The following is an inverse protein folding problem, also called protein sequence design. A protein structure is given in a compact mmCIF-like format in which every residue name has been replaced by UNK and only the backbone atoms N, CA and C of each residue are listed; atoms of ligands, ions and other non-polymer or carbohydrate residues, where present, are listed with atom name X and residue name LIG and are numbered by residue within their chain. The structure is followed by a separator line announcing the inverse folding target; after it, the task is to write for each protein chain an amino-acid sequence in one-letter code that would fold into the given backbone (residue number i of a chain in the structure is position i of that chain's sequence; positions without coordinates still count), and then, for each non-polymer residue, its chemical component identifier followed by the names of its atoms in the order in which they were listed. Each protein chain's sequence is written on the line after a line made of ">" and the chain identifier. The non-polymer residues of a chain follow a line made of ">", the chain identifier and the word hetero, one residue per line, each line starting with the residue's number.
data_IF_522176525276
#
_entry.id   IF_522176525276
#
_cell.length_a   1.000
_cell.length_b   1.000
_cell.length_c   1.000
_cell.angle_alpha   90.00
_cell.angle_beta   90.00
_cell.angle_gamma   90.00
#
_symmetry.space_group_name_H-M   'P 1'
#
loop_
_entity.id
_entity.type
_entity.pdbx_description
1 polymer ?
#
# COMPACT_ATOMS: atom_id res chain seq x y z
N UNK A 1 8.50 29.88 -21.33
CA UNK A 1 7.46 28.78 -21.58
C UNK A 1 8.61 27.75 -22.14
N UNK A 2 8.57 26.50 -21.38
CA UNK A 2 9.52 25.55 -21.86
C UNK A 2 10.24 24.83 -21.11
N UNK A 3 9.26 24.70 -20.04
CA UNK A 3 10.04 23.96 -18.35
C UNK A 3 9.03 22.74 -17.94
N UNK A 4 7.76 22.88 -19.01
CA UNK A 4 6.85 22.07 -18.32
C UNK A 4 7.06 20.34 -19.00
N UNK A 5 6.85 20.65 -20.05
CA UNK A 5 6.89 19.49 -20.97
C UNK A 5 7.84 18.28 -20.72
N UNK A 6 8.67 18.15 -19.70
CA UNK A 6 10.16 17.68 -20.09
C UNK A 6 9.77 16.73 -18.63
N UNK A 7 9.37 16.75 -17.94
CA UNK A 7 8.85 16.05 -16.99
C UNK A 7 8.00 14.95 -16.81
N UNK A 8 6.69 14.72 -17.35
CA UNK A 8 5.66 14.15 -17.93
C UNK A 8 6.80 12.84 -18.48
N UNK A 9 7.51 13.80 -19.52
CA UNK A 9 7.84 12.49 -20.21
C UNK A 9 9.14 11.74 -19.82
N UNK A 10 9.41 12.04 -18.83
CA UNK A 10 10.70 11.62 -17.87
C UNK A 10 10.45 10.43 -16.97
N UNK A 11 8.86 11.02 -16.06
CA UNK A 11 8.45 10.11 -15.30
C UNK A 11 7.74 8.79 -16.41
N UNK A 12 7.07 9.18 -17.29
CA UNK A 12 6.59 8.20 -18.48
C UNK A 12 7.59 7.13 -18.75
N UNK A 13 8.60 7.80 -19.17
CA UNK A 13 9.91 7.11 -19.64
C UNK A 13 10.42 6.30 -18.46
N UNK A 14 10.41 6.46 -17.81
CA UNK A 14 10.97 5.59 -16.13
C UNK A 14 10.36 4.41 -16.08
N UNK A 15 8.67 4.93 -15.90
CA UNK A 15 7.86 3.63 -15.79
C UNK A 15 7.86 2.74 -16.76
N UNK A 16 8.25 3.34 -18.30
CA UNK A 16 8.18 2.37 -19.43
C UNK A 16 9.37 1.31 -19.08
N UNK A 17 10.52 2.15 -18.93
CA UNK A 17 11.81 1.60 -18.98
C UNK A 17 12.02 0.65 -17.48
N UNK A 18 11.25 0.91 -16.44
CA UNK A 18 11.34 -0.44 -15.68
C UNK A 18 10.78 -1.57 -16.20
N UNK A 19 9.51 -1.48 -16.98
CA UNK A 19 8.98 -2.51 -17.75
C UNK A 19 9.99 -3.48 -18.23
N UNK A 20 10.39 -2.47 -19.12
CA UNK A 20 11.31 -3.26 -20.22
C UNK A 20 12.54 -4.05 -19.68
N UNK A 21 13.26 -3.24 -18.56
CA UNK A 21 14.79 -3.75 -17.98
C UNK A 21 14.12 -5.49 -16.71
N UNK A 22 13.14 -5.64 -16.23
CA UNK A 22 13.47 -6.59 -15.36
C UNK A 22 12.85 -7.66 -15.76
N UNK A 23 11.73 -7.77 -17.48
CA UNK A 23 11.37 -9.09 -17.80
C UNK A 23 10.30 -9.65 -17.11
N UNK A 24 9.82 -9.37 -16.31
CA UNK A 24 9.19 -9.64 -14.82
C UNK A 24 7.67 -9.66 -15.70
N UNK A 25 7.38 -10.76 -16.18
CA UNK A 25 5.61 -11.42 -16.22
C UNK A 25 4.95 -10.92 -15.30
N UNK A 26 4.83 -9.42 -15.40
CA UNK A 26 3.22 -9.49 -14.15
C UNK A 26 2.08 -10.33 -14.30
N UNK A 27 2.24 -11.64 -14.18
CA UNK A 27 1.12 -12.81 -14.16
C UNK A 27 0.18 -12.98 -12.87
N UNK A 28 0.26 -11.77 -12.33
CA UNK A 28 -0.75 -11.81 -11.04
C UNK A 28 -1.78 -10.73 -11.27
N UNK A 29 -1.55 -9.52 -11.89
CA UNK A 29 -2.47 -8.89 -12.03
C UNK A 29 -3.02 -9.03 -13.47
N UNK A 30 -4.24 -10.26 -13.51
CA UNK A 30 -4.57 -10.35 -15.21
C UNK A 30 -5.97 -9.13 -14.94
N UNK A 31 -5.96 -8.22 -13.99
CA UNK A 31 -6.64 -6.89 -14.66
C UNK A 31 -5.68 -5.95 -14.72
N UNK A 32 -5.92 -5.06 -16.41
CA UNK A 32 -5.48 -4.03 -16.14
C UNK A 32 -6.17 -3.31 -15.18
N UNK A 33 -5.50 -2.28 -14.23
CA UNK A 33 -6.25 -1.50 -13.46
C UNK A 33 -6.86 -0.33 -14.48
N UNK A 34 -8.43 -0.45 -14.19
CA UNK A 34 -8.84 1.13 -15.37
C UNK A 34 -8.58 2.38 -14.72
N UNK A 35 -7.58 3.00 -15.01
CA UNK A 35 -7.40 4.06 -14.52
C UNK A 35 -8.40 5.04 -14.70
N UNK A 36 -9.48 5.38 -13.43
CA UNK A 36 -11.40 5.60 -13.53
C UNK A 36 -11.00 6.60 -13.44
N UNK A 37 -9.54 7.66 -13.98
CA UNK A 37 -9.47 8.98 -13.53
C UNK A 37 -9.20 9.76 -12.22
N UNK A 38 -9.74 8.69 -10.99
CA UNK A 38 -9.05 8.86 -9.76
C UNK A 38 -8.03 9.26 -9.31
N UNK A 39 -7.43 10.59 -8.85
CA UNK A 39 -6.03 11.20 -8.50
C UNK A 39 -5.89 10.75 -6.96
N UNK A 40 -5.14 11.00 -6.39
CA UNK A 40 -5.18 11.59 -4.76
C UNK A 40 -5.23 12.76 -4.59
N UNK A 41 -5.19 13.72 -5.31
CA UNK A 41 -5.56 15.11 -5.37
C UNK A 41 -7.04 15.32 -4.94
N UNK A 42 -7.78 14.48 -5.63
CA UNK A 42 -9.69 14.63 -5.30
C UNK A 42 -9.86 12.99 -4.48
N UNK A 43 -8.91 12.82 -3.43
CA UNK A 43 -9.50 11.71 -2.58
C UNK A 43 -10.01 12.19 -1.22
N UNK A 44 -11.15 11.78 -1.28
CA UNK A 44 -11.49 12.37 0.61
C UNK A 44 -10.69 12.04 1.04
N UNK A 45 -10.10 11.28 1.76
CA UNK A 45 -8.91 10.42 2.43
C UNK A 45 -7.77 11.53 2.55
N UNK A 46 -7.26 12.26 1.27
CA UNK A 46 -6.36 12.95 1.36
C UNK A 46 -6.00 13.49 2.54
N UNK A 47 -6.63 13.60 3.79
CA UNK A 47 -6.14 14.48 4.95
C UNK A 47 -5.46 13.57 6.12
N UNK A 48 -6.14 11.99 5.97
CA UNK A 48 -5.75 10.87 6.49
C UNK A 48 -5.07 9.93 5.66
N UNK A 49 -4.38 9.86 4.44
CA UNK A 49 -3.69 9.42 3.42
C UNK A 49 -1.99 9.53 3.61
N UNK A 50 -1.41 8.62 3.07
CA UNK A 50 -0.27 8.86 3.23
C UNK A 50 0.45 10.05 2.32
N UNK A 51 -0.30 10.62 1.13
CA UNK A 51 -0.19 11.51 0.11
C UNK A 51 -0.14 12.89 0.96
N UNK A 52 -0.92 13.27 2.56
CA UNK A 52 -1.37 13.94 3.08
C UNK A 52 -0.23 15.64 3.37
N UNK A 53 0.79 14.74 3.08
CA UNK A 53 2.04 16.08 3.36
C UNK A 53 2.96 15.87 2.61
N UNK A 54 2.97 15.39 1.50
CA UNK A 54 3.56 15.34 0.07
C UNK A 54 2.92 16.65 -0.91
N UNK A 55 4.05 17.82 -1.20
CA UNK A 55 3.56 18.22 -2.38
C UNK A 55 3.06 17.84 -3.60
N UNK A 56 3.09 19.08 -4.52
CA UNK A 56 1.70 18.94 -5.71
C UNK A 56 2.31 17.56 -6.23
N UNK A 57 3.98 18.12 -6.26
CA UNK A 57 4.76 16.92 -7.19
C UNK A 57 5.09 15.40 -7.18
N UNK A 58 5.18 15.66 -5.75
CA UNK A 58 5.46 14.22 -5.05
C UNK A 58 4.15 12.76 -5.05
N UNK A 59 2.94 14.14 -4.54
CA UNK A 59 1.64 13.55 -4.95
C UNK A 59 1.06 13.00 -6.22
N UNK A 60 1.37 13.84 -7.45
CA UNK A 60 1.14 13.53 -8.96
C UNK A 60 1.73 11.94 -9.10
N UNK A 61 3.05 11.85 -8.47
CA UNK A 61 4.39 11.14 -9.14
C UNK A 61 3.74 9.70 -8.33
N UNK A 62 3.23 9.66 -7.31
CA UNK A 62 2.73 8.59 -6.20
C UNK A 62 1.13 8.04 -6.62
N UNK A 63 0.07 9.33 -7.23
CA UNK A 63 -1.01 8.54 -7.64
C UNK A 63 -0.61 8.32 -9.29
N UNK A 64 0.54 8.33 -9.63
CA UNK A 64 0.75 7.64 -11.39
C UNK A 64 1.12 6.17 -10.80
N UNK A 65 1.55 5.93 -9.84
CA UNK A 65 1.67 4.77 -9.99
C UNK A 65 0.83 3.51 -9.02
N UNK A 66 -0.27 4.68 -8.45
CA UNK A 66 -1.38 4.03 -7.50
C UNK A 66 -2.10 3.38 -8.38
N UNK A 67 -2.73 2.02 -8.50
CA UNK A 67 -3.89 1.40 -9.01
C UNK A 67 -4.98 1.43 -8.21
N UNK A 68 -6.35 1.29 -8.55
CA UNK A 68 -7.15 1.32 -8.02
C UNK A 68 -8.05 0.08 -8.43
N UNK A 69 -8.08 -1.21 -7.95
CA UNK A 69 -8.82 -2.25 -8.48
C UNK A 69 -10.54 -2.37 -8.28
N UNK A 70 -11.18 -3.11 -8.52
CA UNK A 70 -12.31 -3.45 -8.43
C UNK A 70 -12.41 -3.73 -7.13
N UNK A 71 -13.37 -3.20 -6.68
CA UNK A 71 -13.67 -3.32 -5.07
C UNK A 71 -13.98 -4.71 -4.12
N UNK A 72 -13.60 -5.51 -3.49
CA UNK A 72 -13.19 -6.88 -2.73
C UNK A 72 -14.53 -6.85 -2.03
N UNK A 73 -14.93 -7.49 -2.51
CA UNK A 73 -16.82 -8.18 -1.50
C UNK A 73 -16.43 -9.03 -0.49
N UNK A 74 -16.69 -8.65 0.73
CA UNK A 74 -16.87 -9.84 1.63
C UNK A 74 -16.38 -10.89 2.11
N UNK A 75 -15.22 -11.29 2.63
CA UNK A 75 -15.01 -12.56 2.62
C UNK A 75 -13.38 -12.98 1.14
N UNK A 76 -13.25 -12.19 0.55
CA UNK A 76 -12.47 -12.04 -0.64
C UNK A 76 -11.35 -11.43 0.31
N UNK A 77 -10.07 -12.35 -0.50
CA UNK A 77 -8.27 -12.31 -0.35
C UNK A 77 -7.98 -10.98 -0.84
N UNK A 78 -7.59 -9.76 -0.56
CA UNK A 78 -6.11 -8.72 -1.19
C UNK A 78 -5.13 -9.60 -1.88
N UNK A 79 -4.46 -10.91 -0.31
CA UNK A 79 -3.36 -11.38 -0.55
C UNK A 79 -3.67 -12.52 0.31
N UNK A 80 -2.46 -13.57 -0.29
CA UNK A 80 -2.59 -14.65 0.80
C UNK A 80 -1.16 -14.99 1.41
N UNK A 81 -1.10 -15.34 2.57
CA UNK A 81 -0.07 -15.71 3.34
C UNK A 81 1.21 -16.76 2.49
N UNK A 82 2.32 -16.28 2.21
CA UNK A 82 3.23 -16.90 1.38
C UNK A 82 3.52 -16.23 -0.28
N UNK A 83 1.96 -15.91 -0.75
CA UNK A 83 1.97 -15.58 -2.31
C UNK A 83 3.17 -14.28 -2.33
N UNK A 84 3.36 -14.06 -3.41
CA UNK A 84 4.69 -13.34 -3.80
C UNK A 84 4.46 -11.63 -3.63
N UNK A 85 5.14 -11.10 -2.83
CA UNK A 85 5.17 -10.07 -2.46
C UNK A 85 5.55 -8.80 -3.67
N UNK A 86 4.42 -7.92 -3.84
CA UNK A 86 4.46 -7.31 -4.96
C UNK A 86 3.76 -5.45 -4.84
N UNK A 87 2.91 -5.28 -3.78
CA UNK A 87 2.50 -3.95 -3.30
C UNK A 87 2.00 -3.86 -1.82
N UNK A 88 2.16 -2.58 -1.25
CA UNK A 88 1.47 -2.03 -0.27
C UNK A 88 0.28 -1.74 -0.69
N UNK A 89 -0.58 -1.32 0.43
CA UNK A 89 -2.26 -1.06 -0.11
C UNK A 89 -2.58 0.17 0.89
N UNK A 90 -3.55 1.17 0.87
CA UNK A 90 -4.07 1.98 1.42
C UNK A 90 -5.76 1.37 1.47
N UNK A 91 -6.63 1.14 2.67
CA UNK A 91 -8.05 1.25 2.82
C UNK A 91 -8.45 1.86 2.05
N UNK A 92 -9.35 2.34 1.25
CA UNK A 92 -10.05 3.57 0.24
C UNK A 92 -11.30 3.16 1.70
N UNK A 93 -12.21 2.06 1.48
CA UNK A 93 -13.19 2.09 2.36
C UNK A 93 -13.61 0.93 2.73
N UNK A 94 -14.47 0.52 3.56
CA UNK A 94 -14.65 -0.67 4.57
C UNK A 94 -13.41 -1.09 4.94
N UNK A 95 -13.55 -2.19 5.28
CA UNK A 95 -12.60 -3.09 6.73
C UNK A 95 -11.86 -4.13 6.29
N UNK A 96 -10.72 -4.33 6.17
CA UNK A 96 -9.21 -5.38 5.97
C UNK A 96 -9.15 -5.88 7.25
N UNK A 97 -8.91 -7.33 7.42
CA UNK A 97 -8.49 -7.92 8.37
C UNK A 97 -6.78 -8.92 8.24
N UNK A 98 -5.92 -8.40 8.62
CA UNK A 98 -5.03 -9.67 8.26
C UNK A 98 -4.56 -10.21 9.34
N UNK A 99 -4.00 -11.22 9.08
CA UNK A 99 -3.88 -13.15 10.22
C UNK A 99 -2.95 -13.87 9.64
N UNK A 100 -2.62 -15.13 10.34
CA UNK A 100 -2.20 -15.93 10.23
C UNK A 100 -3.42 -16.98 10.90
N UNK A 101 -2.22 -18.10 9.91
CA UNK A 101 -2.53 -19.54 10.76
C UNK A 101 -1.18 -20.07 11.61
N UNK A 102 -1.41 -20.85 12.56
CA UNK A 102 -0.29 -21.55 13.33
C UNK A 102 -0.24 -23.16 12.81
N UNK A 103 0.92 -23.60 13.11
CA UNK A 103 0.58 -25.10 13.11
C UNK A 103 0.49 -25.52 13.14
N UNK A 104 -0.70 -25.26 14.28
CA UNK A 104 -1.87 -26.05 14.94
C UNK A 104 -3.07 -25.58 13.62
N UNK A 105 -3.51 -24.95 13.25
CA UNK A 105 -4.20 -24.05 12.74
C UNK A 105 -5.15 -23.53 13.29
N UNK A 106 -4.90 -22.43 14.18
CA UNK A 106 -5.74 -21.72 14.86
C UNK A 106 -4.98 -20.26 13.79
N UNK A 107 -6.53 -19.20 14.12
CA UNK A 107 -6.27 -18.37 13.51
C UNK A 107 -5.84 -17.27 14.18
N UNK A 108 -4.81 -16.40 13.89
CA UNK A 108 -3.92 -15.27 14.65
C UNK A 108 -3.86 -14.22 14.14
N UNK A 109 -5.59 -13.30 14.26
CA UNK A 109 -5.40 -11.81 13.91
C UNK A 109 -3.89 -10.89 14.14
N UNK A 110 -3.17 -10.31 13.15
CA UNK A 110 -2.80 -9.08 13.24
C UNK A 110 -3.07 -8.14 13.32
N UNK A 111 -4.30 -7.46 12.66
CA UNK A 111 -4.78 -6.14 12.74
C UNK A 111 -6.45 -5.96 11.70
N UNK A 112 -6.46 -5.06 12.28
CA UNK A 112 -7.61 -4.63 11.41
C UNK A 112 -6.77 -3.06 10.97
N UNK A 113 -7.72 -3.06 9.82
CA UNK A 113 -7.12 -1.69 8.60
C UNK A 113 -8.74 -0.70 8.07
N UNK A 114 -8.67 0.63 8.58
CA UNK A 114 -9.75 0.81 8.30
C UNK A 114 -9.62 2.21 7.06
N UNK A 115 -10.27 2.99 6.45
CA UNK A 115 -10.30 3.79 5.57
C UNK A 115 -8.89 5.00 5.88
N UNK A 116 -7.51 4.84 4.64
CA UNK A 116 -6.72 5.54 5.63
C UNK A 116 -5.26 4.74 6.16
N UNK A 117 -5.48 3.55 6.15
CA UNK A 117 -4.53 3.01 6.79
C UNK A 117 -3.88 1.82 5.87
N UNK A 118 -2.52 1.44 5.76
CA UNK A 118 -1.80 1.30 5.26
C UNK A 118 -1.49 -0.41 6.00
N UNK A 119 -1.30 -1.40 4.49
CA UNK A 119 -1.39 -2.74 4.90
C UNK A 119 -0.59 -3.30 4.24
N UNK A 120 0.11 -4.33 4.34
CA UNK A 120 0.79 -5.21 3.18
C UNK A 120 2.43 -4.90 3.22
N UNK A 121 2.64 -4.27 4.16
CA UNK A 121 4.09 -3.43 4.74
C UNK A 121 4.83 -5.34 5.03
N UNK A 122 4.44 -6.03 5.56
CA UNK A 122 4.72 -7.32 6.08
C UNK A 122 5.83 -7.66 5.16
N UNK A 123 5.48 -7.83 4.35
CA UNK A 123 6.17 -8.29 2.73
C UNK A 123 7.71 -7.71 2.25
N UNK A 124 7.62 -5.99 2.88
CA UNK A 124 8.68 -5.16 2.62
C UNK A 124 10.16 -5.69 3.00
N UNK A 125 10.82 -5.93 2.23
CA UNK A 125 12.70 -6.71 2.70
C UNK A 125 12.50 -8.32 2.73
N UNK A 126 11.06 -8.68 1.65
CA UNK A 126 11.05 -10.30 1.77
C UNK A 126 10.37 -10.63 0.37
N UNK A 127 10.54 -11.23 -0.20
CA UNK A 127 9.93 -12.27 -0.94
C UNK A 127 8.68 -12.49 -0.92
N UNK A 128 8.20 -12.34 -0.12
CA UNK A 128 6.63 -13.14 0.01
C UNK A 128 5.72 -11.98 1.10
N UNK A 129 4.49 -12.14 1.02
CA UNK A 129 3.79 -11.87 2.44
C UNK A 129 3.48 -12.67 3.34
N UNK A 130 3.78 -12.57 4.84
CA UNK A 130 3.74 -13.08 6.14
C UNK A 130 2.49 -13.40 6.21
N UNK A 131 1.03 -12.73 6.25
CA UNK A 131 -0.01 -12.66 6.43
C UNK A 131 -0.81 -12.73 5.26
N UNK A 132 -2.26 -13.32 5.90
CA UNK A 132 -3.49 -13.05 4.55
C UNK A 132 -4.00 -11.81 5.40
N UNK A 133 -4.60 -11.07 3.97
CA UNK A 133 -5.37 -9.91 4.06
C UNK A 133 -6.16 -10.54 3.60
N UNK A 134 -7.93 -9.89 3.89
CA UNK A 134 -8.91 -10.39 3.45
C UNK A 134 -10.28 -9.23 3.73
N UNK A 135 -11.07 -8.92 3.07
CA UNK A 135 -12.20 -7.85 3.17
C UNK A 135 -13.30 -8.55 3.92
N UNK A 136 -12.97 -7.58 5.30
CA UNK A 136 -14.28 -7.85 6.44
C UNK A 136 -15.62 -7.54 5.49
N UNK A 137 -16.17 -6.41 4.85
CA UNK A 137 -17.08 -5.81 4.12
C UNK A 137 -16.57 -5.56 2.98
N UNK A 138 -17.63 -5.01 1.68
CA UNK A 138 -17.11 -4.44 0.68
C UNK A 138 -16.22 -3.50 1.04
N UNK A 139 -14.88 -3.40 0.22
CA UNK A 139 -13.78 -3.01 0.17
C UNK A 139 -13.14 -2.25 -0.89
N UNK A 140 -13.07 -1.34 -0.73
CA UNK A 140 -11.75 -0.67 -1.52
C UNK A 140 -10.45 -0.32 -1.79
N UNK A 141 -9.82 -0.59 -2.23
CA UNK A 141 -8.14 -0.46 -1.50
C UNK A 141 -7.64 1.09 -3.04
N UNK A 142 -6.31 1.95 -2.60
CA UNK A 142 -5.35 1.71 -3.78
C UNK A 142 -4.66 0.74 -3.28
N UNK A 143 -3.74 -0.05 -4.79
CA UNK A 143 -2.53 -0.59 -4.30
C UNK A 143 -1.28 -0.02 -5.18
N UNK A 144 -0.40 -0.04 -4.36
CA UNK A 144 1.11 0.77 -4.88
C UNK A 144 2.12 -0.44 -4.73
N UNK A 145 2.34 -0.63 -5.94
CA UNK A 145 3.11 -1.48 -6.78
C UNK A 145 4.81 -0.92 -6.10
N UNK A 146 5.15 -1.79 -5.21
CA UNK A 146 6.60 -1.73 -4.33
C UNK A 146 7.77 -1.23 -5.24
N UNK A 147 7.85 -2.00 -6.09
CA UNK A 147 9.31 -1.83 -6.93
C UNK A 147 9.42 -1.01 -7.70
N UNK A 148 8.35 -0.04 -7.91
CA UNK A 148 7.85 1.32 -8.84
C UNK A 148 8.17 2.42 -7.65
N UNK A 149 7.33 1.97 -6.31
CA UNK A 149 7.39 2.87 -5.48
C UNK A 149 8.87 3.60 -5.14
N UNK A 150 10.03 2.30 -5.03
CA UNK A 150 11.21 2.17 -4.28
C UNK A 150 11.91 3.00 -5.48
N UNK A 151 11.60 2.73 -6.78
CA UNK A 151 12.40 3.62 -8.22
C UNK A 151 12.31 5.13 -7.53
N UNK A 152 10.89 5.45 -7.54
CA UNK A 152 11.02 6.90 -7.35
C UNK A 152 11.26 7.45 -5.91
N UNK A 153 11.90 6.90 -4.78
CA UNK A 153 12.85 7.43 -4.08
C UNK A 153 13.99 8.62 -4.18
N UNK A 154 14.91 7.83 -5.43
CA UNK A 154 15.89 8.68 -5.69
C UNK A 154 15.36 9.89 -6.33
N UNK A 155 13.92 10.21 -6.31
CA UNK A 155 13.39 11.42 -7.34
C UNK A 155 12.70 12.04 -6.32
N UNK A 156 12.06 11.55 -5.78
CA UNK A 156 11.17 12.28 -4.51
C UNK A 156 11.51 11.19 -3.24
N UNK A 157 12.93 12.36 -2.50
CA UNK A 157 13.00 12.03 -1.31
C UNK A 157 11.52 11.95 0.00
N UNK A 158 10.69 12.76 0.00
CA UNK A 158 9.40 13.11 0.29
C UNK A 158 8.29 11.84 0.44
N UNK A 159 8.69 11.61 -0.29
CA UNK A 159 7.33 10.07 -0.20
C UNK A 159 8.27 8.73 0.14
N UNK A 160 9.77 9.17 0.33
CA UNK A 160 10.51 7.95 1.22
C UNK A 160 10.12 8.55 2.85
N UNK A 161 10.44 9.55 3.05
CA UNK A 161 10.14 10.22 3.84
C UNK A 161 8.67 10.18 4.90
N UNK A 162 7.55 10.02 4.07
CA UNK A 162 6.18 10.01 4.37
C UNK A 162 6.57 8.41 4.51
N UNK A 163 6.54 7.41 3.43
CA UNK A 163 6.50 6.36 4.05
C UNK A 163 6.82 5.80 5.19
N UNK A 164 8.15 6.48 5.47
CA UNK A 164 9.36 5.66 6.73
C UNK A 164 8.55 6.21 7.77
N UNK A 165 7.98 7.39 7.97
CA UNK A 165 7.08 7.99 9.07
C UNK A 165 5.94 7.45 9.23
N UNK A 166 5.09 6.83 8.55
CA UNK A 166 3.87 6.37 8.54
C UNK A 166 4.37 5.11 9.37
N UNK A 167 5.26 4.45 8.47
CA UNK A 167 5.69 2.73 9.34
C UNK A 167 6.01 2.82 10.94
N UNK A 168 6.56 4.16 11.03
CA UNK A 168 7.11 4.41 12.25
C UNK A 168 6.15 4.67 13.00
N UNK A 169 5.01 5.21 12.62
CA UNK A 169 4.27 5.62 13.26
C UNK A 169 3.19 4.38 13.79
N UNK A 170 2.82 3.36 12.92
CA UNK A 170 2.11 1.93 12.94
C UNK A 170 2.47 1.28 14.38
N UNK A 171 4.10 1.43 13.78
CA UNK A 171 5.04 0.16 14.94
C UNK A 171 4.85 1.08 16.31
N UNK A 172 4.80 2.33 16.64
CA UNK A 172 4.97 2.99 17.92
C UNK A 172 3.08 2.80 18.78
N UNK A 173 2.42 3.07 17.64
CA UNK A 173 0.94 2.47 18.47
C UNK A 173 0.58 0.77 18.42
N UNK A 174 1.41 0.09 17.81
CA UNK A 174 1.64 -1.34 18.45
C UNK A 174 1.87 -2.01 19.72
N UNK A 175 3.43 -0.85 19.77
CA UNK A 175 3.62 -0.68 20.95
C UNK A 175 3.35 -0.51 21.88
N UNK A 176 2.55 0.65 22.19
CA UNK A 176 1.42 1.62 23.13
C UNK A 176 0.36 0.34 23.36
N UNK A 177 -0.15 0.06 22.34
CA UNK A 177 -1.04 -1.38 22.35
C UNK A 177 -1.08 -2.59 24.12
N UNK A 178 0.13 -2.73 23.42
CA UNK A 178 0.75 -4.36 23.97
C UNK A 178 1.41 -3.88 25.36
N UNK A 179 1.87 -2.61 25.51
CA UNK A 179 1.55 -2.04 26.99
C UNK A 179 0.61 -2.10 27.38
N UNK A 180 -0.60 -1.30 27.35
CA UNK A 180 -1.84 -1.10 28.16
C UNK A 180 -2.33 -2.47 28.53
N UNK A 181 -2.19 -3.71 27.19
CA UNK A 181 -2.81 -4.75 27.45
C UNK A 181 -1.94 -5.43 28.50
N UNK A 182 -0.51 -5.59 28.82
CA UNK A 182 0.54 -6.00 29.91
C UNK A 182 -0.17 -5.51 31.20
N UNK A 183 -0.45 -3.85 31.39
CA UNK A 183 -0.77 -2.96 32.72
C UNK A 183 -2.55 -3.39 33.00
N UNK A 184 -3.31 -4.37 32.06
CA UNK A 184 -4.66 -4.88 32.20
C UNK A 184 -4.53 -6.31 32.68
N UNK A 185 -3.49 -7.11 32.48
CA UNK A 185 -3.30 -8.57 33.04
C UNK A 185 -2.41 -8.39 33.85
N UNK A 186 -1.92 -7.04 34.65
CA UNK A 186 -1.47 -6.91 35.67
C UNK A 186 -2.52 -6.93 37.06
N UNK A 187 -3.52 -6.00 36.92
CA UNK A 187 -4.11 -5.75 37.82
C UNK A 187 -5.24 -6.93 38.20
#
# INVERSE_FOLDING_TARGET
>A
GGFSTNLESTTMRLVENTNEMYGLQAQHFQHQPELDGRNCRDCFLQRHCLPNSLDDRSRTALSEITAHPKPFHKGRYIYRQNSPFSSIYIVRSGVVKTYYFDERGDEHITGFYLPGEMFGIDGIGRSNYRYNAQALDTTAICAIDYNTLENLYPHFVEIQQQVTATLCEELFERQQSLLNIRQQAAE
#
